data_IF_604714196034
#
_entry.id   IF_604714196034
#
_cell.length_a   1.000
_cell.length_b   1.000
_cell.length_c   1.000
_cell.angle_alpha   90.00
_cell.angle_beta   90.00
_cell.angle_gamma   90.00
#
_symmetry.space_group_name_H-M   'P 1'
#
loop_
_entity.id
_entity.type
_entity.pdbx_description
1 polymer ?
#
# COMPACT_ATOMS: atom_id res chain seq x y z
N UNK A 1 49.42 -59.56 30.01
CA UNK A 1 49.98 -58.35 31.23
C UNK A 1 49.38 -56.86 30.41
N UNK A 2 48.50 -56.03 31.18
CA UNK A 2 48.03 -54.94 30.79
C UNK A 2 47.01 -55.02 29.28
N UNK A 3 45.75 -54.68 29.61
CA UNK A 3 45.00 -53.72 28.34
C UNK A 3 45.14 -52.33 28.67
N UNK A 4 45.31 -51.46 27.39
CA UNK A 4 44.85 -50.60 28.04
C UNK A 4 43.33 -50.41 27.35
N UNK A 5 42.62 -49.28 28.79
CA UNK A 5 41.24 -49.48 28.52
C UNK A 5 40.46 -47.97 27.78
N UNK A 6 40.01 -48.26 26.80
CA UNK A 6 39.85 -46.82 25.47
C UNK A 6 38.72 -45.80 26.14
N UNK A 7 38.50 -44.80 26.66
CA UNK A 7 37.70 -43.88 27.71
C UNK A 7 36.93 -43.20 25.90
N UNK A 8 35.95 -43.69 25.75
CA UNK A 8 35.10 -42.78 25.20
C UNK A 8 34.46 -41.73 25.44
N UNK A 9 34.95 -40.49 25.75
CA UNK A 9 33.92 -39.17 25.23
C UNK A 9 32.94 -38.92 24.91
N UNK A 10 31.76 -39.42 25.80
CA UNK A 10 30.34 -38.99 24.64
C UNK A 10 30.43 -37.35 25.23
N UNK A 11 30.24 -37.07 24.14
CA UNK A 11 29.99 -35.42 23.73
C UNK A 11 28.66 -35.18 23.59
N UNK A 12 27.59 -34.69 24.53
CA UNK A 12 26.05 -34.72 24.28
C UNK A 12 25.72 -33.31 23.91
N UNK A 13 25.32 -33.11 23.10
CA UNK A 13 25.11 -32.04 22.41
C UNK A 13 24.07 -31.61 23.58
N UNK A 14 24.03 -30.62 24.28
CA UNK A 14 23.86 -29.55 24.94
C UNK A 14 22.34 -28.67 24.15
N UNK A 15 21.10 -29.17 24.15
CA UNK A 15 20.13 -28.76 23.37
C UNK A 15 19.70 -27.44 24.04
N UNK A 16 20.26 -26.18 23.50
CA UNK A 16 20.01 -24.88 24.51
C UNK A 16 18.98 -24.47 23.81
N UNK A 17 17.72 -24.53 24.15
CA UNK A 17 16.43 -24.20 23.89
C UNK A 17 16.56 -22.62 23.94
N UNK A 18 17.11 -21.95 22.88
CA UNK A 18 16.41 -20.72 22.42
C UNK A 18 15.60 -20.12 22.68
N UNK A 19 15.08 -19.16 23.81
CA UNK A 19 13.87 -18.86 23.73
C UNK A 19 14.13 -17.47 22.74
N UNK A 20 14.06 -17.23 21.60
CA UNK A 20 14.04 -15.97 20.71
C UNK A 20 12.53 -15.57 21.23
N UNK A 21 12.59 -14.83 22.42
CA UNK A 21 11.29 -13.71 22.56
C UNK A 21 11.42 -12.96 21.29
N UNK A 22 10.34 -13.15 20.66
CA UNK A 22 9.51 -12.44 19.35
C UNK A 22 9.50 -10.58 19.70
N UNK A 23 10.43 -10.34 19.93
CA UNK A 23 10.18 -8.71 20.33
C UNK A 23 9.62 -8.11 18.80
N UNK A 24 8.27 -8.22 18.98
CA UNK A 24 7.57 -7.37 17.99
C UNK A 24 8.13 -5.93 18.00
N UNK A 25 9.40 -5.94 16.78
CA UNK A 25 9.73 -4.54 16.16
C UNK A 25 8.62 -3.49 15.79
N UNK A 26 7.70 -2.63 17.13
CA UNK A 26 7.05 -1.92 16.77
C UNK A 26 7.21 -0.86 15.50
N UNK A 27 6.26 -1.17 14.78
CA UNK A 27 6.91 -0.67 13.64
C UNK A 27 6.41 1.10 13.35
N UNK A 28 7.11 1.43 13.10
CA UNK A 28 6.48 3.21 13.18
C UNK A 28 5.06 3.70 12.66
N UNK A 29 4.95 2.77 11.81
CA UNK A 29 3.03 3.27 11.77
C UNK A 29 2.55 3.14 12.83
N UNK A 30 2.72 1.92 13.53
CA UNK A 30 2.41 1.68 14.97
C UNK A 30 2.03 2.78 15.55
N UNK A 31 2.87 3.44 15.51
CA UNK A 31 3.33 4.68 17.00
C UNK A 31 2.55 5.52 15.71
N UNK A 32 2.40 6.01 14.77
CA UNK A 32 1.93 6.65 13.95
C UNK A 32 -0.08 6.75 14.19
N UNK A 33 -0.30 5.60 14.18
CA UNK A 33 -1.70 4.92 14.19
C UNK A 33 -2.54 5.06 15.49
N UNK A 34 -1.00 5.01 16.78
CA UNK A 34 -1.46 5.09 17.95
C UNK A 34 -2.01 6.98 18.53
N UNK A 35 -1.68 8.13 17.49
CA UNK A 35 -1.86 9.37 17.62
C UNK A 35 -2.67 9.57 17.03
N UNK A 36 -3.38 9.24 16.24
CA UNK A 36 -3.99 9.75 14.93
C UNK A 36 -5.39 9.19 15.21
N UNK A 37 -7.04 9.95 15.18
CA UNK A 37 -7.83 10.12 15.36
C UNK A 37 -8.31 8.46 14.27
N UNK A 38 -9.89 7.63 14.65
CA UNK A 38 -10.31 6.78 14.00
C UNK A 38 -11.55 6.71 13.13
N UNK A 39 -11.46 6.87 12.06
CA UNK A 39 -12.86 6.93 11.22
C UNK A 39 -13.54 5.53 10.75
N UNK A 40 -14.02 4.69 11.08
CA UNK A 40 -15.03 3.90 10.58
C UNK A 40 -15.55 3.47 9.51
N UNK A 41 -15.44 2.86 8.10
CA UNK A 41 -16.07 3.35 7.09
C UNK A 41 -16.61 2.03 6.52
N UNK A 42 -17.81 2.17 5.93
CA UNK A 42 -18.22 0.83 5.62
C UNK A 42 -18.45 1.38 3.96
N UNK A 43 -17.82 0.24 3.24
CA UNK A 43 -17.88 0.18 2.10
C UNK A 43 -17.88 -1.02 1.41
N UNK A 44 -18.92 -1.22 0.05
CA UNK A 44 -18.88 -2.34 -0.80
C UNK A 44 -18.96 -4.10 0.32
N UNK A 45 -19.97 -3.53 2.05
CA UNK A 45 -20.14 -4.77 2.76
C UNK A 45 -18.88 -5.06 3.46
N UNK A 46 -17.59 -4.89 3.66
CA UNK A 46 -16.63 -4.44 4.34
C UNK A 46 -16.21 -2.95 5.33
N UNK A 47 -15.62 -3.47 6.21
CA UNK A 47 -14.83 -2.07 7.36
C UNK A 47 -13.83 -2.08 7.01
N UNK A 48 -13.85 -0.27 7.09
CA UNK A 48 -12.70 0.03 7.34
C UNK A 48 -11.72 1.25 8.04
N UNK A 49 -10.98 1.19 8.61
CA UNK A 49 -10.77 2.26 9.52
C UNK A 49 -9.39 2.93 8.76
N UNK A 50 -9.60 4.18 8.76
CA UNK A 50 -8.95 5.39 8.54
C UNK A 50 -8.69 5.80 9.58
N UNK A 51 -7.31 6.38 9.63
CA UNK A 51 -6.75 7.04 10.66
C UNK A 51 -6.33 8.43 9.70
N UNK A 52 -6.80 9.72 11.01
CA UNK A 52 -6.46 11.00 10.34
C UNK A 52 -5.78 11.98 11.66
N UNK A 53 -5.07 12.86 11.37
CA UNK A 53 -4.44 14.07 11.95
C UNK A 53 -4.58 15.22 11.82
N UNK A 54 -4.47 16.24 12.44
CA UNK A 54 -4.58 17.52 12.09
C UNK A 54 -3.04 18.19 13.03
N UNK A 55 -2.34 18.69 12.72
CA UNK A 55 -1.35 19.15 12.88
C UNK A 55 -1.01 21.08 12.95
N UNK A 56 -1.00 21.30 13.99
CA UNK A 56 -0.55 23.13 13.53
C UNK A 56 0.57 22.99 13.45
N UNK A 57 1.34 24.09 12.52
CA UNK A 57 2.43 24.28 12.49
C UNK A 57 3.27 25.10 13.67
N UNK A 58 2.41 25.97 14.62
CA UNK A 58 3.02 26.50 15.41
C UNK A 58 2.98 25.79 17.01
N UNK A 59 3.95 24.89 16.89
CA UNK A 59 4.64 24.67 17.99
C UNK A 59 4.29 25.26 19.28
N UNK A 60 3.77 25.59 20.55
CA UNK A 60 3.37 25.93 21.54
C UNK A 60 2.46 25.66 22.54
N UNK A 61 3.02 24.69 23.75
CA UNK A 61 2.50 24.07 25.02
C UNK A 61 1.76 22.82 24.84
N UNK A 62 2.46 21.79 25.54
CA UNK A 62 1.80 20.80 26.23
C UNK A 62 1.35 21.25 27.65
N UNK A 63 -0.08 21.83 27.60
CA UNK A 63 -0.84 22.05 28.63
C UNK A 63 -2.10 21.80 28.05
N UNK A 64 -2.76 21.15 28.03
CA UNK A 64 -4.26 21.13 28.42
C UNK A 64 -5.38 22.01 28.22
N UNK A 65 -6.24 21.37 27.10
CA UNK A 65 -7.67 22.09 27.03
C UNK A 65 -7.69 23.09 25.79
N UNK A 66 -6.77 23.25 24.77
CA UNK A 66 -7.13 23.70 23.37
C UNK A 66 -7.60 22.90 22.59
N UNK A 67 -8.60 22.34 22.77
CA UNK A 67 -9.35 21.98 21.77
C UNK A 67 -9.27 22.11 20.13
N UNK A 68 -8.77 20.76 19.45
CA UNK A 68 -8.34 21.06 18.05
C UNK A 68 -9.57 20.68 17.44
N UNK A 69 -10.18 22.26 17.43
CA UNK A 69 -11.29 22.08 16.95
C UNK A 69 -11.44 21.62 15.55
N UNK A 70 -10.68 21.67 14.57
CA UNK A 70 -10.56 20.73 12.88
C UNK A 70 -10.95 19.58 13.48
N UNK A 71 -12.13 18.71 12.65
CA UNK A 71 -12.54 17.62 12.94
C UNK A 71 -12.76 17.19 11.33
N UNK A 72 -12.85 15.61 11.28
CA UNK A 72 -13.55 15.04 10.27
C UNK A 72 -14.97 14.92 10.55
N UNK A 73 -15.89 15.08 9.63
CA UNK A 73 -17.47 15.34 9.62
C UNK A 73 -17.83 13.98 8.74
N UNK A 74 -17.10 13.26 7.99
CA UNK A 74 -17.69 12.47 7.39
C UNK A 74 -16.34 11.98 6.21
N UNK A 75 -16.60 10.36 6.19
CA UNK A 75 -15.64 10.23 4.75
C UNK A 75 -16.34 9.32 4.03
N UNK A 76 -16.36 9.48 2.89
CA UNK A 76 -17.52 8.38 1.69
C UNK A 76 -16.64 8.04 0.19
N UNK A 77 -16.44 7.65 -0.15
CA UNK A 77 -16.52 6.65 -1.62
C UNK A 77 -17.36 7.42 -2.52
N UNK A 78 -16.47 7.56 -3.53
CA UNK A 78 -16.89 7.89 -4.93
C UNK A 78 -16.81 6.78 -6.02
N UNK A 79 -17.13 6.13 -6.40
CA UNK A 79 -17.08 4.96 -7.17
C UNK A 79 -16.70 5.16 -8.67
N UNK A 80 -17.48 6.28 -8.98
CA UNK A 80 -17.73 6.81 -10.33
C UNK A 80 -16.38 7.37 -10.46
N UNK A 81 -15.89 8.62 -9.45
CA UNK A 81 -14.88 8.72 -9.80
C UNK A 81 -13.61 8.81 -9.50
N UNK A 82 -13.60 7.70 -8.67
CA UNK A 82 -12.62 6.58 -8.09
C UNK A 82 -12.17 7.35 -6.88
N UNK A 83 -12.93 8.27 -6.08
CA UNK A 83 -11.90 9.47 -5.38
C UNK A 83 -13.12 9.16 -3.29
N UNK A 84 -11.70 9.69 -2.84
CA UNK A 84 -12.55 9.38 -1.35
C UNK A 84 -12.55 10.89 -0.88
N UNK A 85 -14.01 10.97 -0.60
CA UNK A 85 -14.37 12.62 -0.23
C UNK A 85 -14.19 12.77 1.48
N UNK A 86 -13.90 13.66 1.89
CA UNK A 86 -13.71 13.67 3.33
C UNK A 86 -14.48 15.46 3.59
N UNK A 87 -15.35 15.32 4.30
CA UNK A 87 -15.72 16.84 5.17
C UNK A 87 -14.72 17.16 6.36
N UNK A 88 -14.27 18.35 6.33
CA UNK A 88 -14.07 18.43 7.67
C UNK A 88 -14.67 19.85 7.78
N UNK A 89 -14.78 20.19 9.37
CA UNK A 89 -15.04 21.14 9.58
C UNK A 89 -14.81 22.03 11.14
N UNK A 90 -14.83 23.19 10.78
CA UNK A 90 -14.19 24.12 11.94
C UNK A 90 -12.22 24.16 12.14
N UNK A 91 -12.14 23.91 10.29
CA UNK A 91 -10.68 24.45 10.40
C UNK A 91 -10.24 25.88 10.75
N UNK A 92 -9.72 26.84 11.29
CA UNK A 92 -9.87 27.55 11.51
C UNK A 92 -8.68 28.66 10.96
N UNK A 93 -7.66 27.49 11.22
CA UNK A 93 -5.76 28.30 10.64
C UNK A 93 -5.21 27.32 9.95
N UNK A 94 -4.30 27.50 8.73
CA UNK A 94 -3.71 26.66 8.31
C UNK A 94 -2.92 25.57 9.08
N UNK A 95 -3.62 24.06 8.91
CA UNK A 95 -3.09 22.92 9.06
C UNK A 95 -1.74 21.58 8.27
N UNK A 96 -1.54 20.54 8.87
CA UNK A 96 -0.88 19.89 8.45
C UNK A 96 -2.12 18.89 8.45
N UNK A 97 -2.30 18.48 7.28
CA UNK A 97 -3.20 17.07 7.50
C UNK A 97 -2.61 15.90 7.23
N UNK A 98 -2.69 14.85 7.67
CA UNK A 98 -2.39 13.13 8.13
C UNK A 98 -3.26 12.40 7.58
N UNK A 99 -3.34 11.67 6.60
CA UNK A 99 -4.12 10.86 6.30
C UNK A 99 -3.89 9.27 6.28
N UNK A 100 -3.91 8.20 7.01
CA UNK A 100 -3.82 6.98 6.60
C UNK A 100 -4.87 6.29 6.13
N UNK A 101 -5.01 5.67 4.84
CA UNK A 101 -6.09 4.59 4.67
C UNK A 101 -5.59 3.57 3.48
N UNK A 102 -6.51 2.36 3.93
CA UNK A 102 -6.12 0.90 2.74
C UNK A 102 -6.81 1.25 1.39
N UNK A 103 -4.52 1.05 0.68
CA UNK A 103 -4.86 1.08 -0.44
C UNK A 103 -5.94 0.43 -1.43
N UNK A 104 -6.73 -0.91 -0.70
CA UNK A 104 -8.04 -0.86 -1.20
C UNK A 104 -8.93 -0.04 -1.76
N UNK A 105 -9.12 1.21 -1.18
CA UNK A 105 -10.27 2.40 -0.95
C UNK A 105 -10.21 2.61 -2.08
N UNK A 106 -9.13 3.56 -2.45
CA UNK A 106 -8.59 4.07 -3.65
C UNK A 106 -7.34 3.20 -4.70
N UNK A 107 -7.24 3.10 -5.40
CA UNK A 107 -6.45 2.27 -5.64
C UNK A 107 -5.42 3.11 -6.92
N UNK A 108 -4.19 2.91 -6.77
CA UNK A 108 -3.51 4.04 -7.48
C UNK A 108 -1.73 3.80 -7.52
N UNK A 109 -1.45 4.14 -8.37
CA UNK A 109 0.21 4.05 -8.32
C UNK A 109 0.79 5.23 -7.20
N UNK A 110 1.76 5.14 -6.39
CA UNK A 110 1.99 6.36 -5.71
C UNK A 110 1.74 7.78 -6.33
N UNK A 111 2.39 7.64 -7.37
CA UNK A 111 2.46 8.93 -7.73
C UNK A 111 1.31 9.97 -8.86
N UNK A 112 0.33 8.60 -9.06
CA UNK A 112 -0.80 9.31 -9.58
C UNK A 112 -2.18 9.68 -9.00
N UNK A 113 -1.92 10.07 -8.00
CA UNK A 113 -3.34 10.47 -6.96
C UNK A 113 -3.29 12.19 -7.06
N UNK A 114 -4.52 12.58 -7.28
CA UNK A 114 -4.77 13.66 -7.24
C UNK A 114 -5.58 14.04 -5.75
N UNK A 115 -4.84 15.20 -4.80
CA UNK A 115 -5.56 15.89 -3.61
C UNK A 115 -5.75 16.80 -4.46
N UNK A 116 -7.41 17.16 -4.05
CA UNK A 116 -8.39 18.34 -3.70
C UNK A 116 -8.65 18.88 -2.81
N UNK A 117 -8.39 20.21 -2.63
CA UNK A 117 -8.89 20.79 -1.14
C UNK A 117 -9.78 22.09 -1.49
N UNK A 118 -11.20 21.84 -1.55
CA UNK A 118 -11.89 22.62 -2.26
C UNK A 118 -12.00 23.16 -3.61
N UNK A 119 -12.30 21.51 -3.82
CA UNK A 119 -11.77 21.57 -5.24
C UNK A 119 -10.68 22.25 -6.32
N UNK A 120 -9.07 22.69 -5.16
CA UNK A 120 -8.04 23.25 -5.68
C UNK A 120 -7.27 22.13 -5.67
N UNK A 121 -6.50 22.20 -6.81
CA UNK A 121 -4.71 21.02 -6.64
C UNK A 121 -4.37 21.33 -5.02
N UNK A 122 -3.42 20.41 -4.88
CA UNK A 122 -2.51 20.64 -3.75
C UNK A 122 -1.19 19.53 -3.65
N UNK A 123 -0.35 19.89 -3.54
CA UNK A 123 0.66 19.50 -3.30
C UNK A 123 0.78 18.23 -2.28
N UNK A 124 1.27 17.11 -2.32
CA UNK A 124 1.00 16.04 -1.20
C UNK A 124 2.66 15.21 -0.66
N UNK A 125 2.73 14.87 0.20
CA UNK A 125 3.47 13.54 0.40
C UNK A 125 3.01 11.84 0.66
N UNK A 126 3.44 11.36 -0.44
CA UNK A 126 2.46 9.72 0.32
C UNK A 126 3.76 8.80 0.29
N UNK A 127 3.57 7.90 1.22
CA UNK A 127 4.21 6.57 1.64
C UNK A 127 3.42 5.18 1.32
N UNK A 128 3.56 4.52 1.16
CA UNK A 128 3.06 2.95 0.90
C UNK A 128 3.70 2.29 2.47
N UNK A 129 2.93 1.47 3.09
CA UNK A 129 3.34 0.58 3.99
C UNK A 129 2.65 -0.92 4.04
N UNK A 130 3.31 -1.85 3.35
CA UNK A 130 2.16 -3.12 3.17
C UNK A 130 0.87 -2.63 2.43
N UNK A 131 -0.55 -2.78 3.14
CA UNK A 131 -1.39 -3.02 2.47
C UNK A 131 -2.28 -0.92 2.92
N UNK A 132 -1.13 -0.46 3.44
CA UNK A 132 -2.00 1.24 3.80
C UNK A 132 -0.94 2.42 3.61
N UNK A 133 -1.57 2.99 3.00
CA UNK A 133 -0.81 4.49 2.33
C UNK A 133 -1.35 5.82 3.55
N UNK A 134 -0.14 5.96 3.63
CA UNK A 134 -0.17 7.77 4.62
C UNK A 134 -0.07 8.26 3.48
N UNK A 135 -0.50 9.80 3.65
CA UNK A 135 -0.92 10.74 2.65
C UNK A 135 -0.51 11.99 3.92
N UNK A 136 0.46 13.23 3.45
CA UNK A 136 0.60 14.30 4.39
C UNK A 136 0.59 15.52 3.00
N UNK A 137 -0.75 16.56 3.61
CA UNK A 137 -0.73 17.78 2.94
C UNK A 137 -0.61 18.69 3.63
N UNK A 138 -1.18 20.19 2.99
CA UNK A 138 -1.04 21.53 3.63
C UNK A 138 -2.89 21.49 3.38
N UNK A 139 -3.46 21.62 4.43
CA UNK A 139 -5.01 22.12 4.78
C UNK A 139 -5.17 23.61 4.79
N UNK A 140 -5.48 24.04 4.11
CA UNK A 140 -6.01 26.05 4.57
C UNK A 140 -6.50 25.98 5.92
N UNK A 141 -6.76 27.46 6.23
CA UNK A 141 -7.52 27.66 6.81
C UNK A 141 -9.23 27.57 6.23
N UNK A 142 -10.11 27.14 6.99
CA UNK A 142 -11.77 27.52 6.46
C UNK A 142 -11.54 26.57 5.26
N UNK A 143 -11.16 25.60 5.19
CA UNK A 143 -11.38 24.14 4.75
C UNK A 143 -12.50 23.63 4.45
N UNK A 144 -13.13 23.15 3.70
CA UNK A 144 -14.78 22.03 4.38
C UNK A 144 -14.59 21.07 3.57
N UNK A 145 -13.80 20.81 2.25
CA UNK A 145 -13.80 19.80 1.51
C UNK A 145 -12.41 19.29 1.32
N UNK A 146 -11.89 17.69 0.90
CA UNK A 146 -10.85 17.47 0.49
C UNK A 146 -11.60 16.11 -0.15
N UNK A 147 -10.72 16.20 -1.31
CA UNK A 147 -11.26 15.27 -2.50
C UNK A 147 -9.82 14.26 -2.58
N UNK A 148 -9.73 12.99 -2.43
CA UNK A 148 -8.25 12.25 -2.89
C UNK A 148 -8.58 11.42 -4.30
N UNK A 149 -8.40 11.58 -5.56
CA UNK A 149 -8.91 11.03 -6.36
C UNK A 149 -7.87 9.55 -7.04
N UNK A 150 -8.37 8.67 -7.09
CA UNK A 150 -7.44 7.85 -7.67
C UNK A 150 -7.71 7.11 -9.51
N UNK A 151 -6.36 6.91 -9.97
CA UNK A 151 -5.88 6.64 -11.12
C UNK A 151 -5.95 5.18 -11.17
N UNK A 152 -6.57 4.80 -12.65
CA UNK A 152 -6.40 3.56 -12.96
C UNK A 152 -4.94 3.24 -12.89
N UNK A 153 -5.09 1.75 -12.39
CA UNK A 153 -3.76 0.90 -12.03
C UNK A 153 -4.20 0.06 -13.23
N UNK A 154 -3.37 -0.32 -14.69
CA UNK A 154 -3.52 -0.99 -15.33
C UNK A 154 -2.98 -2.15 -14.74
N UNK A 155 -2.97 -3.02 -14.76
CA UNK A 155 -2.65 -4.39 -14.40
C UNK A 155 -1.01 -4.69 -15.57
N UNK A 156 0.03 -4.54 -14.96
CA UNK A 156 1.01 -4.94 -16.10
C UNK A 156 0.75 -6.34 -16.39
N UNK A 157 -0.08 -7.21 -17.14
CA UNK A 157 0.06 -8.41 -17.37
C UNK A 157 1.58 -8.44 -18.69
N UNK A 158 2.57 -8.33 -17.60
CA UNK A 158 3.90 -8.86 -18.64
C UNK A 158 3.78 -10.22 -18.59
N UNK A 159 2.68 -11.04 -17.78
CA UNK A 159 2.62 -12.41 -18.48
C UNK A 159 1.81 -12.64 -18.94
N UNK A 160 0.61 -11.88 -19.69
CA UNK A 160 -0.79 -12.42 -20.51
C UNK A 160 0.36 -12.10 -21.95
N UNK A 161 1.25 -10.83 -21.81
CA UNK A 161 1.59 -10.78 -23.05
C UNK A 161 2.81 -11.90 -23.56
N UNK A 162 3.51 -12.08 -23.24
CA UNK A 162 4.55 -13.41 -23.10
C UNK A 162 4.01 -14.62 -23.35
N UNK A 163 2.96 -15.01 -22.63
CA UNK A 163 1.75 -16.10 -22.96
C UNK A 163 1.61 -16.06 -24.80
N UNK A 164 0.64 -14.96 -25.09
CA UNK A 164 0.50 -14.62 -26.30
C UNK A 164 1.79 -14.87 -27.34
N UNK A 165 2.68 -14.11 -27.18
CA UNK A 165 3.83 -14.05 -28.21
C UNK A 165 4.40 -15.84 -28.16
N UNK A 166 4.57 -16.35 -27.26
CA UNK A 166 4.82 -17.98 -27.48
C UNK A 166 4.42 -18.76 -27.96
N UNK A 167 2.79 -18.61 -27.99
CA UNK A 167 1.73 -19.25 -28.82
C UNK A 167 1.52 -18.76 -30.24
N UNK A 168 1.98 -17.35 -30.17
CA UNK A 168 1.97 -17.02 -31.59
C UNK A 168 3.13 -17.23 -32.54
N UNK A 169 4.24 -17.68 -32.10
CA UNK A 169 5.47 -18.23 -32.60
C UNK A 169 5.11 -19.54 -33.22
N UNK A 170 4.64 -20.33 -31.42
CA UNK A 170 4.55 -21.68 -32.27
C UNK A 170 4.09 -22.45 -33.40
N UNK A 171 2.70 -21.57 -33.38
CA UNK A 171 1.74 -21.99 -34.81
C UNK A 171 2.80 -20.95 -36.24
N UNK A 172 3.37 -19.96 -35.76
CA UNK A 172 3.78 -19.62 -36.79
C UNK A 172 4.76 -20.79 -37.40
N UNK A 173 5.45 -21.44 -36.80
CA UNK A 173 7.01 -22.37 -37.24
C UNK A 173 6.23 -23.56 -37.25
N UNK A 174 5.06 -24.18 -36.98
CA UNK A 174 4.16 -25.29 -37.27
C UNK A 174 3.84 -25.18 -38.63
N UNK A 175 3.20 -23.93 -38.96
CA UNK A 175 2.60 -23.99 -40.19
C UNK A 175 3.81 -23.58 -41.03
N UNK A 176 4.84 -23.11 -41.07
CA UNK A 176 5.95 -22.86 -42.12
C UNK A 176 6.46 -24.25 -42.23
N UNK A 177 6.60 -25.27 -41.36
CA UNK A 177 7.07 -26.48 -41.39
C UNK A 177 6.24 -27.49 -41.82
N UNK A 178 4.80 -27.59 -41.67
CA UNK A 178 3.71 -28.14 -42.61
C UNK A 178 3.92 -27.62 -43.97
N UNK A 179 4.50 -26.24 -44.12
CA UNK A 179 4.37 -26.07 -45.58
C UNK A 179 5.42 -26.51 -46.06
N UNK A 180 6.48 -26.44 -45.77
CA UNK A 180 8.04 -27.01 -46.16
C UNK A 180 7.76 -29.04 -46.36
N UNK A 181 7.07 -29.46 -45.25
CA UNK A 181 7.02 -31.12 -45.44
C UNK A 181 6.26 -31.37 -46.74
N UNK A 182 5.28 -30.68 -47.57
CA UNK A 182 4.18 -30.94 -48.42
C UNK A 182 5.07 -30.59 -49.54
N UNK A 183 5.97 -29.31 -49.72
CA UNK A 183 6.92 -28.77 -50.90
C UNK A 183 8.32 -29.42 -50.62
N UNK A 184 8.24 -31.02 -50.91
CA UNK A 184 9.26 -31.79 -50.97
C UNK A 184 9.22 -32.00 -52.71
N UNK A 185 10.09 -31.21 -53.13
CA UNK A 185 10.23 -31.64 -54.80
C UNK A 185 10.48 -32.82 -55.18
N UNK A 186 10.03 -33.89 -55.54
CA UNK A 186 10.20 -35.17 -55.86
C UNK A 186 11.15 -34.56 -57.33
N UNK A 187 12.35 -34.51 -57.64
CA UNK A 187 13.34 -34.32 -58.07
C UNK A 187 13.95 -36.19 -58.30
N UNK A 188 12.80 -36.29 -59.37
CA UNK A 188 13.59 -37.70 -60.16
C UNK A 188 14.59 -37.18 -61.21
N UNK A 189 15.77 -37.95 -61.40
CA UNK A 189 17.21 -37.54 -62.05
C UNK A 189 16.50 -37.43 -63.36
#
# INVERSE_FOLDING_TARGET
MFRPLLLIALALPIIGISYAEQVHLIQHADIAELIMHKYQLNFDGNDYTIFYRFTTGQGSDESSEEDILSKVSSITIDKQRKSLNISVKNVEQTDIFSLQFPQKLIPSQSKDLTVLVDGKKKPFESNVQGVKRTMIFILPAKSSKIEIIGTQVIPEFQSGMFAFTVVMLSLLVSFFVWRLKIFKPSFQY
#
